data_IF_456807000756
#
_entry.id   IF_456807000756
#
_cell.length_a   1.000
_cell.length_b   1.000
_cell.length_c   1.000
_cell.angle_alpha   90.00
_cell.angle_beta   90.00
_cell.angle_gamma   90.00
#
_symmetry.space_group_name_H-M   'P 1'
#
loop_
_entity.id
_entity.type
_entity.pdbx_description
1 polymer ?
#
# COMPACT_ATOMS: atom_id res chain seq x y z
N UNK A 1 -17.68 23.05 -25.29
CA UNK A 1 -17.94 21.14 -26.08
C UNK A 1 -19.26 20.64 -26.02
N UNK A 2 -19.32 19.78 -27.19
CA UNK A 2 -20.50 19.63 -27.75
C UNK A 2 -21.07 18.29 -25.97
N UNK A 3 -22.20 18.16 -26.17
CA UNK A 3 -22.69 17.17 -25.37
C UNK A 3 -22.32 15.62 -25.35
N UNK A 4 -21.81 15.45 -26.89
CA UNK A 4 -21.05 14.05 -27.04
C UNK A 4 -19.62 13.78 -26.52
N UNK A 5 -19.29 15.40 -26.39
CA UNK A 5 -17.29 15.06 -25.60
C UNK A 5 -18.08 15.33 -24.09
N UNK A 6 -18.75 15.42 -23.53
CA UNK A 6 -18.99 15.36 -21.85
C UNK A 6 -19.29 13.94 -21.56
N UNK A 7 -20.26 13.45 -22.45
CA UNK A 7 -20.63 12.21 -22.14
C UNK A 7 -19.17 10.87 -22.27
N UNK A 8 -17.99 10.81 -23.53
CA UNK A 8 -17.11 10.16 -23.76
C UNK A 8 -16.16 10.65 -22.43
N UNK A 9 -16.12 12.15 -21.86
CA UNK A 9 -15.49 11.90 -20.64
C UNK A 9 -15.62 10.95 -19.39
N UNK A 10 -17.15 11.10 -19.36
CA UNK A 10 -17.72 10.29 -17.84
C UNK A 10 -18.01 8.74 -18.33
N UNK A 11 -17.35 8.39 -19.85
CA UNK A 11 -17.51 6.91 -19.41
C UNK A 11 -16.01 6.86 -19.82
N UNK A 12 -15.16 7.47 -19.94
CA UNK A 12 -13.67 6.91 -19.94
C UNK A 12 -13.17 7.29 -18.20
N UNK A 13 -13.73 8.24 -17.61
CA UNK A 13 -13.90 8.23 -16.40
C UNK A 13 -13.97 7.01 -15.46
N UNK A 14 -15.44 6.69 -15.64
CA UNK A 14 -15.75 5.23 -15.08
C UNK A 14 -14.93 4.11 -15.40
N UNK A 15 -14.66 4.04 -16.94
CA UNK A 15 -13.41 3.08 -17.31
C UNK A 15 -12.39 3.16 -16.65
N UNK A 16 -11.60 3.86 -16.04
CA UNK A 16 -10.40 4.42 -15.46
C UNK A 16 -10.80 4.04 -13.84
N UNK A 17 -11.56 3.95 -13.59
CA UNK A 17 -12.28 3.94 -12.01
C UNK A 17 -11.95 2.00 -12.14
N UNK A 18 -12.81 1.47 -13.21
CA UNK A 18 -12.89 0.52 -12.84
C UNK A 18 -11.49 -0.43 -13.36
N UNK A 19 -10.92 0.30 -13.78
CA UNK A 19 -9.05 -0.36 -13.92
C UNK A 19 -8.45 -0.62 -12.48
N UNK A 20 -8.60 0.92 -12.10
CA UNK A 20 -7.93 1.04 -10.89
C UNK A 20 -8.69 -0.32 -9.55
N UNK A 21 -9.42 -0.19 -9.79
CA UNK A 21 -10.62 -1.60 -8.96
C UNK A 21 -9.78 -2.89 -9.15
N UNK A 22 -9.97 -3.20 -10.66
CA UNK A 22 -9.62 -4.65 -11.22
C UNK A 22 -8.14 -4.66 -10.52
N UNK A 23 -7.25 -3.64 -10.92
CA UNK A 23 -6.09 -3.81 -10.26
C UNK A 23 -5.76 -4.17 -8.71
N UNK A 24 -6.56 -3.42 -8.00
CA UNK A 24 -6.45 -3.67 -6.49
C UNK A 24 -6.99 -4.81 -5.90
N UNK A 25 -8.21 -5.10 -6.58
CA UNK A 25 -8.95 -6.14 -6.18
C UNK A 25 -7.56 -7.17 -6.64
N UNK A 26 -7.06 -7.67 -7.79
CA UNK A 26 -6.12 -8.25 -8.35
C UNK A 26 -4.53 -8.08 -7.09
N UNK A 27 -4.71 -6.96 -6.49
CA UNK A 27 -3.78 -7.16 -5.59
C UNK A 27 -4.58 -7.86 -4.35
N UNK A 28 -5.63 -7.74 -3.50
CA UNK A 28 -5.58 -8.21 -2.97
C UNK A 28 -6.11 -9.60 -2.64
N UNK A 29 -6.87 -10.38 -3.74
CA UNK A 29 -6.23 -11.45 -4.19
C UNK A 29 -4.84 -12.90 -3.84
N UNK A 30 -3.79 -11.33 -4.71
CA UNK A 30 -2.37 -12.01 -3.85
C UNK A 30 -1.98 -11.69 -2.61
N UNK A 31 -2.13 -10.93 -2.08
CA UNK A 31 -1.64 -10.33 -0.62
C UNK A 31 -2.33 -10.07 0.49
N UNK A 32 -3.73 -10.55 0.35
CA UNK A 32 -4.62 -10.62 1.40
C UNK A 32 -4.76 -9.40 1.95
N UNK A 33 -4.64 -8.46 1.58
CA UNK A 33 -4.47 -6.84 2.16
C UNK A 33 -5.57 -6.22 2.00
N UNK A 34 -6.66 -5.82 3.19
CA UNK A 34 -8.21 -5.48 3.51
C UNK A 34 -8.14 -4.20 2.56
N UNK A 35 -6.96 -3.58 2.69
CA UNK A 35 -6.65 -2.04 2.21
C UNK A 35 -7.52 -2.09 0.74
N UNK A 36 -6.48 -2.92 0.07
CA UNK A 36 -7.00 -3.05 -1.27
C UNK A 36 -8.13 -3.14 -1.48
N UNK A 37 -8.83 -4.52 -1.03
CA UNK A 37 -10.25 -5.00 -0.76
C UNK A 37 -11.36 -3.57 -0.81
N UNK A 38 -11.16 -3.20 0.33
CA UNK A 38 -11.88 -1.87 0.27
C UNK A 38 -11.64 -0.35 -0.47
N UNK A 39 -10.75 -0.33 -0.83
CA UNK A 39 -10.26 0.57 -1.85
C UNK A 39 -10.94 0.32 -3.66
N UNK A 40 -10.59 -1.03 -3.90
CA UNK A 40 -11.05 -1.91 -5.14
C UNK A 40 -12.91 -1.49 -4.96
N UNK A 41 -13.38 -1.52 -4.02
CA UNK A 41 -14.45 -1.60 -3.87
C UNK A 41 -15.45 -0.06 -4.00
N UNK A 42 -14.53 0.96 -3.10
CA UNK A 42 -14.46 2.21 -3.22
C UNK A 42 -14.68 2.78 -4.58
N UNK A 43 -13.86 2.23 -5.56
CA UNK A 43 -13.44 2.68 -6.79
C UNK A 43 -14.85 2.12 -8.00
N UNK A 44 -15.60 1.15 -7.33
CA UNK A 44 -16.38 0.41 -8.40
C UNK A 44 -18.33 1.29 -7.92
N UNK A 45 -17.73 1.92 -6.12
CA UNK A 45 -18.78 2.61 -5.97
C UNK A 45 -18.68 3.92 -6.55
N UNK A 46 -17.45 4.52 -7.01
CA UNK A 46 -17.41 5.76 -7.24
C UNK A 46 -17.82 5.69 -8.89
N UNK A 47 -17.33 4.53 -9.77
CA UNK A 47 -17.50 4.38 -11.42
C UNK A 47 -19.21 4.34 -11.39
N UNK A 48 -20.21 4.07 -10.60
CA UNK A 48 -21.01 3.73 -10.06
C UNK A 48 -21.93 5.07 -10.21
N UNK A 49 -21.60 5.75 -9.59
CA UNK A 49 -21.63 7.16 -9.24
C UNK A 49 -21.93 7.92 -10.59
N UNK A 50 -20.32 8.15 -11.22
CA UNK A 50 -20.11 8.41 -12.94
C UNK A 50 -21.29 8.23 -13.70
N UNK A 51 -21.90 6.90 -13.84
CA UNK A 51 -22.54 6.07 -14.39
C UNK A 51 -23.73 6.71 -13.98
N UNK A 52 -24.07 6.97 -12.89
CA UNK A 52 -25.38 7.66 -12.77
C UNK A 52 -25.63 9.06 -12.80
N UNK A 53 -24.95 9.71 -12.44
CA UNK A 53 -24.88 10.98 -13.58
C UNK A 53 -25.05 10.95 -14.66
N UNK A 54 -24.54 9.83 -15.48
CA UNK A 54 -24.80 9.72 -16.66
C UNK A 54 -26.17 9.56 -17.85
N UNK A 55 -26.98 8.89 -17.20
CA UNK A 55 -28.12 8.17 -16.72
C UNK A 55 -29.17 9.33 -16.43
N UNK A 56 -29.09 10.35 -15.31
CA UNK A 56 -29.41 10.89 -14.54
C UNK A 56 -30.24 10.17 -13.33
N UNK A 57 -29.80 9.72 -13.22
CA UNK A 57 -30.17 8.57 -11.72
C UNK A 57 -29.39 9.38 -10.69
N UNK A 58 -30.29 10.49 -10.18
CA UNK A 58 -29.93 11.11 -8.62
C UNK A 58 -29.93 10.05 -7.32
N UNK A 59 -30.36 9.19 -7.10
CA UNK A 59 -30.98 8.37 -6.01
C UNK A 59 -29.61 7.46 -5.86
N UNK A 60 -29.30 7.07 -6.69
CA UNK A 60 -27.81 5.90 -7.47
C UNK A 60 -26.61 6.64 -7.27
N UNK A 61 -26.65 7.97 -7.78
CA UNK A 61 -25.82 8.92 -7.95
C UNK A 61 -25.27 9.61 -7.10
N UNK A 62 -26.01 9.49 -5.70
CA UNK A 62 -25.70 10.49 -4.21
C UNK A 62 -25.59 9.13 -2.98
N UNK A 63 -26.23 8.08 -3.45
CA UNK A 63 -25.66 6.92 -2.08
C UNK A 63 -24.64 6.46 -2.69
N UNK A 64 -24.17 6.15 -3.97
CA UNK A 64 -22.81 5.17 -4.50
C UNK A 64 -21.84 6.46 -4.07
N UNK A 65 -21.69 7.66 -4.57
CA UNK A 65 -20.54 8.51 -3.60
C UNK A 65 -21.22 8.57 -2.30
N UNK A 66 -21.77 8.90 -1.56
CA UNK A 66 -21.55 8.26 -0.36
C UNK A 66 -21.02 7.19 0.45
N UNK A 67 -21.35 6.25 -0.62
CA UNK A 67 -20.37 4.48 -0.21
C UNK A 67 -18.97 4.90 -0.06
N UNK A 68 -18.26 5.39 -1.87
CA UNK A 68 -17.37 5.31 -2.15
C UNK A 68 -16.89 6.03 -1.35
N UNK A 69 -16.87 7.67 -0.36
CA UNK A 69 -16.53 8.27 0.06
C UNK A 69 -16.07 7.41 1.80
N UNK A 70 -17.18 6.82 2.37
CA UNK A 70 -16.76 5.55 3.39
C UNK A 70 -15.92 5.05 3.20
N UNK A 71 -15.86 4.28 2.28
CA UNK A 71 -14.82 3.29 1.95
C UNK A 71 -13.40 4.25 1.47
N UNK A 72 -13.43 5.12 0.85
CA UNK A 72 -11.82 6.03 0.77
C UNK A 72 -11.35 6.24 2.32
N UNK A 73 -12.09 6.99 3.07
CA UNK A 73 -12.01 6.60 4.70
C UNK A 73 -11.76 5.67 4.66
N UNK A 74 -12.38 4.50 4.97
CA UNK A 74 -12.39 2.89 5.36
C UNK A 74 -10.81 2.23 5.08
N UNK A 75 -10.47 2.84 3.80
CA UNK A 75 -9.47 1.80 2.88
C UNK A 75 -8.24 2.44 3.71
N UNK A 76 -7.85 3.77 3.66
CA UNK A 76 -6.76 4.73 4.18
C UNK A 76 -6.99 4.44 5.09
N UNK A 77 -7.50 4.36 6.69
CA UNK A 77 -7.44 3.82 8.04
C UNK A 77 -6.75 2.35 7.91
N UNK A 78 -7.53 1.66 6.74
CA UNK A 78 -7.16 0.10 7.09
C UNK A 78 -5.57 -0.11 6.80
N UNK A 79 -5.06 0.66 5.49
CA UNK A 79 -3.68 0.94 5.40
C UNK A 79 -2.59 1.47 6.36
N UNK A 80 -3.41 2.17 7.25
CA UNK A 80 -2.79 2.93 8.48
C UNK A 80 -2.47 2.18 9.19
N UNK A 81 -3.39 0.98 9.69
CA UNK A 81 -3.28 0.08 11.05
C UNK A 81 -2.58 -1.05 10.12
N UNK A 82 -2.72 -1.43 8.59
CA UNK A 82 -1.77 -2.51 8.31
C UNK A 82 -0.31 -1.93 8.21
N UNK A 83 0.24 -0.40 8.08
CA UNK A 83 1.50 -0.20 8.20
C UNK A 83 1.75 0.25 9.52
N UNK A 84 0.78 0.08 10.41
CA UNK A 84 1.63 0.10 11.78
C UNK A 84 1.61 1.93 12.33
N UNK A 85 0.87 2.87 11.20
CA UNK A 85 1.35 4.14 11.24
C UNK A 85 -0.33 4.58 12.66
N UNK A 86 -1.10 3.77 12.69
CA UNK A 86 -2.60 4.11 12.98
C UNK A 86 -2.86 3.21 14.05
N UNK A 87 -3.40 3.13 15.35
CA UNK A 87 -3.82 1.89 16.11
C UNK A 87 -5.01 1.45 15.58
N UNK A 88 -5.13 0.25 15.68
CA UNK A 88 -6.20 -0.74 15.40
C UNK A 88 -7.48 -0.20 16.29
N UNK A 89 -8.72 0.58 15.71
CA UNK A 89 -10.17 0.40 16.53
C UNK A 89 -11.21 0.12 15.31
N UNK A 90 -11.78 -1.26 15.27
CA UNK A 90 -12.42 -1.37 14.95
C UNK A 90 -14.28 -0.52 14.64
N UNK A 91 -14.46 -0.05 16.13
CA UNK A 91 -15.13 1.03 16.23
C UNK A 91 -15.34 2.16 15.97
N UNK A 92 -14.02 2.62 15.87
CA UNK A 92 -13.43 3.87 15.30
C UNK A 92 -13.78 4.29 13.66
N UNK A 93 -12.95 3.42 13.25
CA UNK A 93 -12.85 3.14 11.63
C UNK A 93 -14.51 2.64 11.71
N UNK A 94 -15.55 2.07 11.60
CA UNK A 94 -16.84 1.83 11.46
C UNK A 94 -17.25 3.07 11.67
N UNK A 95 -17.36 3.75 13.15
CA UNK A 95 -18.58 4.85 13.37
C UNK A 95 -17.90 6.03 12.26
N UNK A 96 -16.64 6.36 12.58
CA UNK A 96 -16.41 7.51 11.41
C UNK A 96 -17.09 7.01 9.79
N UNK A 97 -16.95 6.14 9.52
CA UNK A 97 -16.46 5.36 7.70
C UNK A 97 -18.08 5.72 7.36
N UNK A 98 -18.97 5.60 7.98
CA UNK A 98 -20.60 4.84 7.40
C UNK A 98 -21.18 6.31 7.81
N UNK A 99 -20.78 7.71 8.17
CA UNK A 99 -20.81 9.10 8.23
C UNK A 99 -21.98 9.49 7.17
N UNK A 100 -20.94 9.56 6.13
CA UNK A 100 -21.39 9.90 4.56
C UNK A 100 -22.82 9.10 4.44
N UNK A 101 -23.09 7.71 4.66
CA UNK A 101 -24.24 7.31 4.48
C UNK A 101 -25.61 7.41 5.26
N UNK A 102 -25.05 7.91 6.48
CA UNK A 102 -25.82 7.77 7.11
C UNK A 102 -26.57 9.03 7.01
N UNK A 103 -25.84 10.49 6.99
CA UNK A 103 -26.09 11.67 6.82
C UNK A 103 -27.06 11.97 4.93
N UNK A 104 -26.36 11.13 4.31
CA UNK A 104 -26.99 10.66 2.59
C UNK A 104 -28.57 9.90 3.16
N UNK A 105 -28.69 9.61 4.22
CA UNK A 105 -29.95 8.77 4.15
C UNK A 105 -30.87 9.48 5.12
N UNK A 106 -30.12 10.39 5.53
CA UNK A 106 -30.74 10.98 7.30
C UNK A 106 -31.49 12.38 5.69
N UNK A 107 -30.58 12.96 5.11
CA UNK A 107 -31.33 13.95 4.24
C UNK A 107 -32.40 13.62 3.34
N UNK A 108 -32.07 12.56 2.58
CA UNK A 108 -33.11 11.90 1.91
C UNK A 108 -34.88 11.85 2.92
N UNK A 109 -34.51 11.19 4.24
CA UNK A 109 -35.47 11.22 5.09
C UNK A 109 -36.55 12.50 5.30
N UNK A 110 -35.40 12.91 5.62
CA UNK A 110 -35.78 14.86 5.82
C UNK A 110 -36.49 15.11 4.86
N UNK A 111 -36.22 15.16 3.97
CA UNK A 111 -36.99 15.54 2.08
C UNK A 111 -38.66 15.09 2.04
N UNK A 112 -38.52 13.50 2.54
CA UNK A 112 -39.93 12.90 2.76
C UNK A 112 -41.30 13.70 3.97
N UNK A 113 -40.25 13.81 5.01
CA UNK A 113 -40.83 14.64 6.20
C UNK A 113 -40.97 16.19 6.30
N UNK A 114 -40.33 17.09 5.87
CA UNK A 114 -40.00 18.05 5.42
C UNK A 114 -39.40 19.03 4.59
N UNK A 115 -40.81 19.81 4.31
CA UNK A 115 -40.41 20.67 3.26
C UNK A 115 -39.51 21.83 3.05
N UNK A 116 -38.75 21.77 4.08
CA UNK A 116 -37.53 23.12 4.09
C UNK A 116 -36.32 22.99 3.49
N UNK A 117 -36.15 21.81 2.43
CA UNK A 117 -34.61 21.33 1.95
C UNK A 117 -34.95 20.65 0.39
N UNK A 118 -35.37 21.76 -0.51
CA UNK A 118 -35.45 21.55 -1.84
C UNK A 118 -34.00 20.33 -2.55
N UNK A 119 -34.42 19.67 -3.12
CA UNK A 119 -33.10 19.00 -4.05
C UNK A 119 -32.32 19.44 -4.40
N UNK A 120 -31.72 20.41 -4.25
CA UNK A 120 -30.48 20.66 -4.24
C UNK A 120 -29.62 21.09 -3.15
N UNK A 121 -30.33 21.25 -2.04
CA UNK A 121 -30.45 21.64 -1.04
C UNK A 121 -29.66 20.45 -0.42
N UNK A 122 -30.35 18.97 -0.75
CA UNK A 122 -29.91 17.57 -0.64
C UNK A 122 -28.63 17.14 -1.50
N UNK A 123 -28.85 17.61 -2.94
CA UNK A 123 -27.37 17.37 -3.12
C UNK A 123 -26.60 17.87 -2.90
N UNK A 124 -26.41 18.98 -2.25
CA UNK A 124 -25.33 19.86 -1.67
C UNK A 124 -24.98 19.28 -0.75
N UNK A 125 -25.91 18.84 0.18
CA UNK A 125 -24.94 18.58 1.55
C UNK A 125 -24.28 16.98 1.24
N UNK A 126 -25.13 16.07 0.75
CA UNK A 126 -24.44 14.65 0.24
C UNK A 126 -23.13 14.93 -0.71
N UNK A 127 -22.59 15.77 -1.19
CA UNK A 127 -21.82 16.20 -1.87
C UNK A 127 -20.33 16.41 -1.39
N UNK A 128 -21.01 17.63 -0.35
CA UNK A 128 -20.35 18.60 0.01
C UNK A 128 -19.30 17.26 1.49
N UNK A 129 -20.37 16.10 1.93
CA UNK A 129 -20.09 15.61 3.31
C UNK A 129 -18.60 14.57 2.74
N UNK A 130 -19.63 13.70 1.40
CA UNK A 130 -18.64 12.44 0.57
C UNK A 130 -17.30 13.44 0.65
N UNK A 131 -16.99 15.01 -0.34
CA UNK A 131 -15.72 15.08 -0.11
C UNK A 131 -15.22 15.65 0.44
N UNK A 132 -15.61 15.79 1.51
CA UNK A 132 -15.03 15.98 3.24
C UNK A 132 -14.29 14.43 3.60
N UNK A 133 -15.08 13.81 3.42
CA UNK A 133 -14.56 12.19 3.76
C UNK A 133 -13.56 12.09 2.87
N UNK A 134 -13.61 12.02 1.25
CA UNK A 134 -12.34 11.96 0.95
C UNK A 134 -11.33 12.71 0.79
N UNK A 135 -10.99 13.78 1.28
CA UNK A 135 -10.47 14.54 1.72
C UNK A 135 -9.38 14.33 3.39
N UNK A 136 -10.20 13.85 3.92
CA UNK A 136 -9.89 13.58 4.60
C UNK A 136 -8.88 11.57 4.95
N UNK A 137 -9.37 10.72 4.01
CA UNK A 137 -8.89 9.68 3.35
C UNK A 137 -7.94 9.99 3.30
N UNK A 138 -7.28 11.34 2.26
CA UNK A 138 -6.00 11.92 1.44
C UNK A 138 -5.25 12.55 2.62
N UNK A 139 -6.02 13.15 3.72
CA UNK A 139 -5.01 13.98 4.65
C UNK A 139 -4.56 12.79 5.97
N UNK A 140 -5.10 11.27 6.14
CA UNK A 140 -4.52 10.52 6.72
C UNK A 140 -3.20 9.90 5.91
N UNK A 141 -3.46 9.28 4.53
CA UNK A 141 -2.92 9.20 3.37
C UNK A 141 -1.12 9.76 4.10
N UNK A 142 -1.48 11.02 4.03
CA UNK A 142 0.15 11.83 4.34
C UNK A 142 0.86 11.39 4.93
N UNK A 143 0.21 11.00 5.85
CA UNK A 143 1.26 10.23 7.34
C UNK A 143 2.26 9.39 6.38
N UNK A 144 1.58 8.44 5.80
CA UNK A 144 2.22 7.29 4.27
C UNK A 144 3.69 7.75 3.80
N UNK A 145 3.59 8.84 3.39
CA UNK A 145 5.25 9.35 3.14
C UNK A 145 5.75 8.75 4.25
N UNK A 146 5.93 8.81 4.58
CA UNK A 146 7.19 7.98 5.86
C UNK A 146 7.71 6.46 5.63
N UNK A 147 6.73 5.60 4.80
CA UNK A 147 6.74 4.50 4.40
C UNK A 147 7.04 3.87 3.06
N UNK A 148 6.38 5.26 2.38
CA UNK A 148 6.31 4.51 0.86
C UNK A 148 7.00 6.41 0.18
N UNK A 149 7.95 7.25 0.77
CA UNK A 149 8.22 8.31 0.67
C UNK A 149 7.48 8.84 -0.43
N UNK A 150 7.90 9.75 -1.11
CA UNK A 150 6.99 10.71 -1.74
C UNK A 150 6.42 9.90 -3.03
N UNK A 151 6.06 8.94 -3.32
CA UNK A 151 5.24 8.22 -3.89
C UNK A 151 4.16 8.20 -3.42
N UNK A 152 4.10 7.87 -1.94
CA UNK A 152 2.72 8.05 -1.34
C UNK A 152 1.80 9.58 -1.51
N UNK A 153 2.13 10.77 -1.71
CA UNK A 153 1.97 12.14 -2.21
C UNK A 153 0.93 11.84 -3.37
N UNK A 154 1.39 11.24 -4.20
CA UNK A 154 0.88 11.06 -5.41
C UNK A 154 -1.22 10.48 -4.65
N UNK A 155 -1.24 9.96 -3.80
CA UNK A 155 -2.46 9.08 -3.56
C UNK A 155 -2.98 10.04 -2.64
N UNK A 156 -2.21 10.87 -2.01
CA UNK A 156 -3.00 11.15 -1.07
C UNK A 156 -3.45 12.82 -1.62
N UNK A 157 -2.51 13.37 -2.56
CA UNK A 157 -3.02 14.89 -3.35
C UNK A 157 -4.39 14.59 -3.78
N UNK A 158 -4.21 13.14 -4.92
CA UNK A 158 -5.19 13.37 -5.39
C UNK A 158 -6.65 12.48 -4.93
N UNK A 159 -6.82 12.18 -3.68
CA UNK A 159 -8.23 11.99 -2.77
C UNK A 159 -8.62 13.66 -1.98
N UNK A 160 -7.56 14.19 -1.44
CA UNK A 160 -7.52 15.93 -1.29
C UNK A 160 -8.47 16.78 -2.46
N UNK A 161 -7.91 16.43 -3.63
CA UNK A 161 -8.08 17.25 -4.89
C UNK A 161 -9.17 16.55 -5.57
N UNK A 162 -9.73 15.52 -5.51
CA UNK A 162 -10.94 14.80 -5.63
C UNK A 162 -12.00 15.55 -4.47
N UNK A 163 -11.86 15.08 -3.34
CA UNK A 163 -12.83 15.26 -2.42
C UNK A 163 -12.56 17.00 -2.17
N UNK A 164 -11.97 17.98 -2.29
CA UNK A 164 -12.33 18.99 -2.65
C UNK A 164 -12.83 19.35 -3.73
N UNK A 165 -13.05 18.71 -4.93
CA UNK A 165 -13.65 19.12 -6.20
C UNK A 165 -15.58 18.84 -6.11
N UNK A 166 -15.01 17.75 -5.52
CA UNK A 166 -16.48 17.28 -5.37
C UNK A 166 -17.26 18.09 -4.00
N UNK A 167 -16.64 19.08 -3.10
CA UNK A 167 -17.23 19.87 -2.54
C UNK A 167 -17.81 20.96 -3.06
N UNK A 168 -17.16 21.62 -4.34
CA UNK A 168 -17.24 22.44 -5.09
C UNK A 168 -19.09 22.24 -6.39
N UNK A 169 -18.94 21.12 -6.62
CA UNK A 169 -20.13 20.47 -7.42
C UNK A 169 -21.95 21.55 -7.32
N UNK A 170 -22.11 21.48 -5.69
CA UNK A 170 -22.78 22.35 -5.42
C UNK A 170 -23.17 23.68 -6.03
N UNK A 171 -22.04 24.54 -6.34
CA UNK A 171 -21.90 25.55 -6.64
C UNK A 171 -21.60 26.33 -7.91
N UNK A 172 -20.50 24.90 -8.61
CA UNK A 172 -20.44 25.05 -9.90
C UNK A 172 -20.98 24.40 -10.69
N UNK A 173 -21.85 23.09 -10.96
CA UNK A 173 -22.15 22.72 -11.69
C UNK A 173 -23.57 23.22 -12.14
N UNK A 174 -24.36 24.33 -11.73
CA UNK A 174 -25.51 25.42 -12.54
C UNK A 174 -24.73 26.02 -13.12
N UNK A 175 -23.31 25.97 -13.25
CA UNK A 175 -22.35 27.30 -14.40
C UNK A 175 -21.90 26.74 -15.16
N UNK A 176 -23.14 27.14 -16.31
CA UNK A 176 -22.63 26.26 -17.76
C UNK A 176 -21.76 26.00 -18.34
N UNK A 177 -20.73 27.21 -18.24
CA UNK A 177 -19.15 27.46 -18.19
C UNK A 177 -17.77 26.61 -17.75
N UNK A 178 -18.62 26.46 -16.46
CA UNK A 178 -17.23 25.33 -15.28
C UNK A 178 -17.44 23.61 -16.00
N UNK A 179 -18.58 23.64 -16.60
CA UNK A 179 -19.03 22.19 -16.14
C UNK A 179 -17.79 21.59 -17.34
N UNK A 180 -17.57 21.93 -18.18
CA UNK A 180 -16.56 21.09 -19.25
C UNK A 180 -15.27 21.13 -18.45
N UNK A 181 -14.85 22.09 -17.55
CA UNK A 181 -13.44 22.11 -17.06
C UNK A 181 -13.83 21.52 -16.08
N UNK A 182 -14.82 20.98 -14.94
CA UNK A 182 -15.31 20.44 -13.99
C UNK A 182 -14.78 19.26 -14.09
N UNK A 183 -15.41 18.51 -15.58
CA UNK A 183 -15.01 17.15 -15.99
C UNK A 183 -13.55 16.69 -16.17
N UNK A 184 -13.24 17.63 -17.07
CA UNK A 184 -11.69 17.32 -17.15
C UNK A 184 -10.77 17.25 -16.30
N UNK A 185 -11.17 18.65 -14.75
CA UNK A 185 -10.44 18.00 -13.86
C UNK A 185 -10.63 16.78 -12.77
N UNK A 186 -11.84 16.34 -13.03
CA UNK A 186 -12.08 15.37 -12.20
C UNK A 186 -11.45 14.15 -12.92
N UNK A 187 -11.56 14.53 -14.36
CA UNK A 187 -10.60 12.87 -14.74
C UNK A 187 -9.00 13.04 -14.83
N UNK A 188 -8.54 14.24 -14.71
CA UNK A 188 -7.23 14.65 -14.48
C UNK A 188 -6.48 13.92 -12.79
N UNK A 189 -7.78 14.09 -12.17
CA UNK A 189 -7.58 13.95 -10.53
C UNK A 189 -7.72 12.15 -10.68
N UNK A 190 -8.57 11.54 -11.64
CA UNK A 190 -8.56 10.09 -11.28
C UNK A 190 -8.07 9.62 -12.11
N UNK A 191 -6.79 10.16 -12.72
CA UNK A 191 -5.57 9.93 -13.02
C UNK A 191 -4.79 9.70 -12.47
N UNK A 192 -4.43 10.88 -11.86
CA UNK A 192 -3.62 10.89 -11.21
C UNK A 192 -3.57 9.82 -9.33
N UNK A 193 -5.21 9.47 -9.00
CA UNK A 193 -5.12 8.66 -8.52
C UNK A 193 -4.89 7.12 -8.73
N UNK A 194 -5.36 6.91 -9.71
CA UNK A 194 -4.77 5.79 -10.41
C UNK A 194 -3.41 5.23 -10.34
N UNK A 195 -2.24 6.40 -10.55
CA UNK A 195 -1.02 6.60 -10.72
C UNK A 195 -0.80 6.74 -9.41
N UNK A 196 -1.08 6.92 -8.36
CA UNK A 196 -0.99 7.05 -6.62
C UNK A 196 -1.43 5.65 -6.52
N UNK A 197 -2.06 5.32 -6.41
CA UNK A 197 -2.58 3.94 -6.06
C UNK A 197 -1.37 2.73 -6.74
N UNK A 198 -1.39 2.95 -7.87
CA UNK A 198 0.04 1.90 -8.84
C UNK A 198 1.14 1.93 -7.93
N UNK A 199 1.85 3.57 -7.48
CA UNK A 199 2.63 3.58 -6.56
C UNK A 199 2.88 3.05 -5.39
N UNK A 200 1.69 3.09 -4.57
CA UNK A 200 1.66 2.60 -3.32
C UNK A 200 1.15 0.71 -3.34
N UNK A 201 0.26 0.87 -3.92
CA UNK A 201 -0.06 -0.85 -4.08
C UNK A 201 0.66 -1.32 -4.99
N UNK A 202 0.95 -1.24 -5.94
CA UNK A 202 1.73 -2.02 -7.22
C UNK A 202 3.11 -2.31 -6.21
N UNK A 203 3.99 -0.97 -5.50
CA UNK A 203 4.99 -1.61 -4.76
C UNK A 203 4.87 -3.14 -4.14
N UNK A 204 3.72 -2.85 -3.24
CA UNK A 204 3.43 -4.43 -2.60
C UNK A 204 2.95 -5.25 -3.53
N UNK A 205 2.46 -5.41 -4.60
CA UNK A 205 2.67 -6.63 -5.66
C UNK A 205 3.66 -7.24 -5.56
N UNK A 206 4.49 -7.47 -4.38
CA UNK A 206 5.87 -8.05 -3.94
C UNK A 206 6.13 -9.44 -5.23
N UNK A 207 7.63 -9.07 -5.39
CA UNK A 207 8.29 -10.44 -5.99
C UNK A 207 7.52 -10.93 -7.53
N UNK A 208 7.79 -10.20 -8.63
CA UNK A 208 7.37 -10.25 -9.95
C UNK A 208 8.05 -12.15 -9.90
N UNK A 209 6.65 -12.80 -9.98
CA UNK A 209 7.47 -14.35 -10.14
C UNK A 209 8.52 -14.63 -11.43
N UNK A 210 9.69 -14.41 -10.40
CA UNK A 210 10.81 -15.00 -11.79
C UNK A 210 11.00 -15.85 -11.68
N UNK A 211 10.92 -16.69 -12.56
CA UNK A 211 11.72 -17.90 -12.82
C UNK A 211 13.40 -17.23 -13.15
N UNK A 212 14.09 -17.66 -12.30
CA UNK A 212 15.30 -16.79 -12.60
C UNK A 212 16.27 -18.45 -11.80
N UNK A 213 16.79 -18.63 -13.16
CA UNK A 213 17.67 -19.96 -12.59
C UNK A 213 19.00 -19.56 -11.60
N UNK A 214 19.03 -19.81 -10.31
CA UNK A 214 20.00 -19.78 -9.44
C UNK A 214 21.76 -19.15 -10.60
N UNK A 215 22.57 -18.57 -10.54
CA UNK A 215 24.15 -18.47 -10.68
C UNK A 215 24.31 -19.35 -10.46
N UNK A 216 24.70 -20.51 -11.96
CA UNK A 216 25.14 -21.79 -11.71
C UNK A 216 26.95 -21.42 -10.91
N UNK A 217 27.36 -20.33 -10.52
CA UNK A 217 28.63 -20.28 -9.79
C UNK A 217 28.64 -20.25 -8.37
N UNK A 218 27.41 -20.17 -7.66
CA UNK A 218 26.65 -19.97 -6.60
C UNK A 218 26.13 -21.35 -5.96
N UNK A 219 27.46 -22.12 -5.32
CA UNK A 219 27.22 -23.34 -4.42
C UNK A 219 26.16 -22.96 -3.09
N UNK A 220 25.42 -22.22 -2.97
CA UNK A 220 24.51 -21.82 -2.00
C UNK A 220 23.84 -23.22 -1.65
N UNK A 221 23.72 -24.07 -0.74
CA UNK A 221 22.64 -25.01 -0.12
C UNK A 221 21.40 -24.10 0.19
N UNK A 222 20.25 -24.70 0.06
CA UNK A 222 18.80 -24.30 0.65
C UNK A 222 19.23 -23.93 2.35
N UNK A 223 18.31 -22.88 3.20
CA UNK A 223 18.82 -22.91 4.08
C UNK A 223 19.45 -21.82 4.70
N UNK A 224 20.32 -21.59 5.37
CA UNK A 224 21.16 -20.78 6.02
C UNK A 224 22.73 -20.61 6.13
N UNK A 225 23.37 -19.68 5.03
CA UNK A 225 24.66 -19.76 5.43
C UNK A 225 25.01 -18.07 5.92
N UNK A 226 26.28 -18.16 7.03
CA UNK A 226 26.60 -16.93 7.97
C UNK A 226 28.07 -17.03 7.17
N UNK A 227 28.10 -15.82 6.41
CA UNK A 227 29.63 -15.07 5.57
C UNK A 227 30.04 -13.94 6.47
N UNK A 228 31.04 -13.24 6.31
CA UNK A 228 31.89 -12.16 6.99
C UNK A 228 31.46 -11.10 5.88
N UNK A 229 31.53 -9.89 5.97
CA UNK A 229 31.10 -8.96 4.86
C UNK A 229 32.25 -9.34 3.57
N UNK A 230 33.48 -9.88 3.79
CA UNK A 230 34.58 -9.87 2.46
C UNK A 230 34.20 -11.25 1.98
N UNK A 231 33.54 -12.05 2.52
CA UNK A 231 32.96 -13.37 2.04
C UNK A 231 32.00 -12.84 1.32
N UNK A 232 31.17 -12.15 1.51
CA UNK A 232 29.60 -11.54 1.23
C UNK A 232 30.44 -10.67 -0.27
N UNK A 233 31.29 -9.43 -0.21
CA UNK A 233 31.83 -8.83 -1.19
C UNK A 233 32.40 -10.31 -2.12
N UNK A 234 32.74 -11.37 -2.41
CA UNK A 234 33.44 -12.29 -3.05
C UNK A 234 32.01 -12.75 -4.03
N UNK A 235 30.67 -13.41 -3.62
CA UNK A 235 29.65 -13.41 -4.30
C UNK A 235 28.66 -12.74 -4.38
N UNK A 236 29.13 -11.17 -4.52
CA UNK A 236 28.09 -9.83 -4.60
C UNK A 236 27.74 -9.62 -6.60
N UNK A 237 29.04 -9.80 -7.24
CA UNK A 237 28.99 -9.60 -8.48
C UNK A 237 27.99 -10.71 -8.86
N UNK A 238 28.06 -12.16 -8.68
CA UNK A 238 27.50 -13.41 -9.05
C UNK A 238 25.87 -13.03 -8.85
N UNK A 239 25.45 -12.26 -8.18
CA UNK A 239 24.10 -11.88 -7.77
C UNK A 239 23.63 -10.64 -8.08
N UNK A 240 24.15 -10.03 -9.24
CA UNK A 240 23.87 -8.70 -9.47
C UNK A 240 22.64 -9.05 -10.68
N UNK A 241 22.64 -9.81 -11.18
CA UNK A 241 21.12 -9.84 -12.23
C UNK A 241 20.17 -10.77 -11.38
N UNK A 242 20.39 -11.07 -9.96
CA UNK A 242 19.42 -12.29 -9.11
C UNK A 242 18.41 -11.08 -8.60
N UNK A 243 17.49 -11.24 -8.20
CA UNK A 243 16.25 -10.52 -7.51
C UNK A 243 16.33 -11.07 -5.89
N UNK A 244 17.82 -10.51 -5.12
CA UNK A 244 17.53 -10.75 -3.97
C UNK A 244 16.83 -9.69 -2.74
N UNK A 245 16.08 -10.39 -2.22
CA UNK A 245 16.25 -9.61 -0.85
C UNK A 245 16.88 -9.46 -0.13
N UNK A 246 17.31 -7.85 0.34
CA UNK A 246 18.28 -7.35 1.07
C UNK A 246 17.67 -6.92 2.35
N UNK A 247 17.81 -7.28 3.60
CA UNK A 247 17.71 -5.82 4.77
C UNK A 247 19.25 -5.82 4.91
N UNK A 248 19.68 -4.43 4.63
CA UNK A 248 21.29 -3.56 4.77
C UNK A 248 21.35 -2.35 5.41
N UNK A 249 22.11 -2.50 6.07
CA UNK A 249 22.40 -1.12 6.56
C UNK A 249 23.89 -0.40 5.44
N UNK A 250 25.15 -0.85 5.38
CA UNK A 250 26.03 -0.37 4.94
C UNK A 250 26.37 -0.68 3.50
N UNK A 251 25.79 -1.98 2.75
CA UNK A 251 26.14 -2.07 1.97
C UNK A 251 25.45 -1.49 0.68
N UNK A 252 26.07 -1.47 -0.32
CA UNK A 252 25.70 -0.76 -1.65
C UNK A 252 24.96 -1.69 -2.41
N UNK A 253 23.47 -1.74 -2.51
CA UNK A 253 22.92 -2.63 -3.18
C UNK A 253 23.02 -2.30 -5.06
N UNK A 254 22.43 -3.96 -5.47
CA UNK A 254 22.23 -3.74 -6.78
C UNK A 254 20.91 -2.78 -7.12
N UNK A 255 21.03 -2.56 -8.69
CA UNK A 255 19.34 -2.37 -9.03
C UNK A 255 18.15 -2.88 -9.06
N UNK A 256 18.33 -4.44 -9.11
CA UNK A 256 17.56 -5.35 -9.38
C UNK A 256 17.01 -6.13 -8.08
N UNK A 257 17.93 -5.49 -6.91
CA UNK A 257 17.40 -6.37 -6.14
C UNK A 257 16.02 -5.45 -4.70
N UNK A 258 15.55 -6.24 -4.57
CA UNK A 258 14.50 -5.47 -3.21
C UNK A 258 15.51 -5.22 -1.86
N UNK A 259 15.44 -3.92 -1.22
CA UNK A 259 16.42 -3.43 -0.87
C UNK A 259 15.37 -3.10 0.69
N UNK A 260 15.78 -3.07 1.51
CA UNK A 260 14.82 -2.41 2.83
C UNK A 260 16.25 -2.21 3.44
N UNK A 261 16.34 -0.55 4.22
CA UNK A 261 17.62 -0.27 5.16
C UNK A 261 16.92 -0.34 6.36
N UNK A 262 17.78 -1.08 7.18
CA UNK A 262 17.09 -1.06 8.57
C UNK A 262 18.15 -0.34 9.29
N UNK A 263 17.34 1.05 9.45
CA UNK A 263 17.01 1.95 11.01
C UNK A 263 15.98 2.79 11.30
N UNK A 264 16.46 3.38 12.33
CA UNK A 264 15.15 4.41 12.63
C UNK A 264 15.39 6.06 11.90
N UNK A 265 16.36 6.01 11.27
CA UNK A 265 15.80 7.48 10.63
C UNK A 265 15.59 7.28 9.77
N UNK A 266 14.07 8.62 10.03
CA UNK A 266 12.78 8.84 9.42
C UNK A 266 13.45 9.28 7.73
N UNK A 267 12.38 8.93 6.72
CA UNK A 267 12.42 9.64 5.55
C UNK A 267 13.27 9.02 4.50
N UNK A 268 13.99 7.79 5.57
CA UNK A 268 14.53 6.97 4.16
C UNK A 268 13.81 6.60 3.73
N UNK A 269 13.69 5.94 1.80
CA UNK A 269 13.43 5.46 1.23
C UNK A 269 13.14 3.78 1.46
N UNK A 270 11.99 2.98 1.71
CA UNK A 270 12.11 1.88 1.88
C UNK A 270 12.70 1.06 3.35
N UNK A 271 13.00 2.13 4.39
CA UNK A 271 13.22 2.13 5.79
C UNK A 271 12.45 0.95 6.27
N UNK A 272 13.05 0.05 7.31
CA UNK A 272 12.63 -0.71 8.19
C UNK A 272 13.38 -0.41 9.56
N UNK A 273 12.50 -0.24 10.42
CA UNK A 273 12.73 0.08 12.22
C UNK A 273 13.31 -1.56 12.55
N UNK A 274 14.49 -1.29 13.36
CA UNK A 274 15.58 -2.53 13.94
C UNK A 274 14.06 -3.68 14.45
N UNK A 275 13.46 -2.34 15.17
CA UNK A 275 12.51 -3.58 16.71
C UNK A 275 11.40 -3.97 15.34
N UNK A 276 11.42 -3.88 14.38
CA UNK A 276 10.12 -4.39 13.45
C UNK A 276 10.73 -5.78 12.77
N UNK A 277 11.29 -6.52 13.83
CA UNK A 277 11.45 -8.70 13.24
C UNK A 277 10.10 -8.68 12.55
N UNK A 278 8.73 -8.17 12.68
CA UNK A 278 7.55 -9.03 12.48
C UNK A 278 7.83 -8.69 10.91
N UNK A 279 8.53 -7.11 10.49
CA UNK A 279 7.21 -6.90 9.12
C UNK A 279 8.99 -7.71 8.08
N UNK A 280 10.08 -7.40 8.99
CA UNK A 280 10.88 -8.23 7.93
C UNK A 280 10.96 -10.03 7.58
N UNK A 281 10.49 -10.67 9.00
CA UNK A 281 9.99 -11.99 8.81
C UNK A 281 8.65 -11.73 7.46
N UNK A 282 7.56 -11.33 7.99
CA UNK A 282 6.63 -11.03 6.36
C UNK A 282 7.40 -10.91 5.24
N UNK A 283 7.85 -10.31 5.08
CA UNK A 283 8.68 -9.65 3.82
C UNK A 283 9.74 -11.25 3.16
N UNK A 284 10.36 -11.58 3.84
CA UNK A 284 11.20 -12.86 3.83
C UNK A 284 9.98 -14.11 3.57
N UNK A 285 9.13 -14.32 3.73
CA UNK A 285 8.30 -15.22 3.78
C UNK A 285 7.72 -15.09 2.42
N UNK A 286 7.13 -13.65 1.83
CA UNK A 286 6.68 -13.83 0.75
C UNK A 286 7.80 -13.34 -0.43
N UNK A 287 8.67 -13.46 -0.12
CA UNK A 287 10.00 -13.33 -0.92
C UNK A 287 10.08 -15.04 -1.81
N UNK A 288 10.16 -15.51 -0.48
CA UNK A 288 10.56 -17.06 -0.62
C UNK A 288 9.48 -17.80 -1.40
N UNK A 289 7.76 -17.77 -1.30
CA UNK A 289 7.19 -18.15 -1.89
C UNK A 289 7.03 -17.99 -3.23
N UNK A 290 7.25 -16.52 -3.25
CA UNK A 290 7.33 -16.14 -5.04
C UNK A 290 8.41 -15.66 -5.99
N UNK A 291 9.71 -16.20 -5.61
CA UNK A 291 11.32 -16.26 -6.12
C UNK A 291 11.67 -18.14 -5.51
N UNK A 292 11.27 -18.67 -6.71
CA UNK A 292 12.14 -20.02 -6.83
C UNK A 292 13.39 -20.08 -6.73
N UNK A 293 13.96 -20.75 -5.27
CA UNK A 293 15.50 -20.56 -4.96
C UNK A 293 15.39 -19.16 -4.27
N UNK A 294 15.08 -18.46 -3.88
CA UNK A 294 15.15 -17.39 -3.26
C UNK A 294 16.69 -16.93 -2.38
N UNK A 295 16.83 -15.65 -2.52
CA UNK A 295 17.96 -15.33 -1.53
C UNK A 295 17.95 -14.11 -0.77
N UNK A 296 17.71 -14.04 0.68
CA UNK A 296 17.49 -13.28 1.51
C UNK A 296 18.74 -13.19 2.07
N UNK A 297 19.22 -11.78 2.13
CA UNK A 297 20.49 -11.25 2.97
C UNK A 297 20.20 -10.63 3.82
N UNK A 298 20.93 -10.55 5.18
CA UNK A 298 20.63 -9.58 6.30
C UNK A 298 22.07 -9.23 6.57
N UNK A 299 22.35 -8.06 6.30
CA UNK A 299 24.05 -7.42 6.76
C UNK A 299 23.93 -7.26 8.03
N UNK A 300 23.07 -7.15 9.35
CA UNK A 300 22.96 -6.21 10.33
C UNK A 300 22.62 -7.40 11.15
N UNK A 301 22.80 -8.30 11.26
CA UNK A 301 21.84 -9.32 11.95
C UNK A 301 22.51 -8.73 14.19
N UNK A 302 23.84 -8.00 14.10
CA UNK A 302 24.13 -7.28 15.57
C UNK A 302 23.45 -6.25 15.78
N UNK A 303 23.15 -5.46 14.94
CA UNK A 303 22.26 -4.06 15.01
C UNK A 303 20.54 -4.39 15.04
N UNK A 304 20.39 -5.88 14.69
CA UNK A 304 18.64 -5.96 15.50
C UNK A 304 19.25 -6.79 16.62
N UNK A 305 19.64 -7.36 17.01
CA UNK A 305 20.10 -8.05 18.09
C UNK A 305 20.23 -6.78 19.34
N UNK A 306 20.78 -5.77 19.05
CA UNK A 306 21.13 -4.54 19.96
C UNK A 306 19.45 -4.23 20.19
N UNK A 307 18.34 -3.97 19.53
CA UNK A 307 17.44 -3.32 19.50
C UNK A 307 16.20 -4.24 20.27
N UNK A 308 16.66 -5.81 19.84
CA UNK A 308 15.61 -7.08 20.03
C UNK A 308 15.90 -7.88 21.34
N UNK A 309 17.69 -8.03 21.68
CA UNK A 309 17.91 -8.78 22.24
C UNK A 309 18.29 -10.04 21.46
N UNK A 310 19.68 -10.46 21.78
CA UNK A 310 20.31 -11.75 21.30
C UNK A 310 19.25 -12.51 20.77
N UNK A 311 18.42 -13.18 22.28
CA UNK A 311 17.46 -14.71 22.18
C UNK A 311 16.57 -14.24 21.09
N UNK A 312 15.47 -13.19 21.10
CA UNK A 312 15.13 -12.76 19.91
C UNK A 312 15.13 -12.82 18.64
N UNK A 313 15.81 -12.26 18.60
CA UNK A 313 16.65 -12.25 16.86
C UNK A 313 17.65 -13.30 16.46
N UNK A 314 18.01 -14.34 17.67
CA UNK A 314 18.23 -15.66 17.29
C UNK A 314 16.97 -16.72 16.42
N UNK A 315 15.96 -16.62 17.48
CA UNK A 315 14.54 -16.97 17.14
C UNK A 315 14.11 -16.74 16.01
N UNK A 316 14.02 -15.30 15.83
CA UNK A 316 13.68 -14.81 14.66
C UNK A 316 14.60 -15.44 12.79
N UNK A 317 16.08 -15.46 13.38
CA UNK A 317 17.16 -15.90 11.91
C UNK A 317 16.53 -17.16 12.12
N UNK A 318 16.59 -17.78 13.01
CA UNK A 318 15.99 -19.51 13.02
C UNK A 318 14.59 -19.89 12.04
N UNK A 319 13.29 -18.53 12.69
CA UNK A 319 12.49 -19.03 11.62
C UNK A 319 12.63 -18.55 10.56
N UNK A 320 12.95 -17.37 10.05
CA UNK A 320 13.49 -17.27 8.48
C UNK A 320 14.80 -18.29 7.74
N UNK A 321 15.42 -18.96 8.84
CA UNK A 321 15.50 -20.46 7.77
C UNK A 321 15.00 -21.16 7.68
N UNK A 322 13.98 -21.86 8.46
CA UNK A 322 13.06 -22.54 8.24
C UNK A 322 11.86 -22.29 7.25
N UNK A 323 11.41 -20.64 7.22
CA UNK A 323 11.17 -20.83 5.40
C UNK A 323 11.97 -20.93 4.28
N UNK A 324 13.48 -20.28 4.83
CA UNK A 324 14.01 -20.81 3.80
C UNK A 324 13.88 -21.55 2.71
N UNK A 325 14.28 -22.91 3.81
CA UNK A 325 14.31 -24.33 3.97
C UNK A 325 12.99 -25.03 3.21
N UNK A 326 11.90 -24.36 3.37
CA UNK A 326 10.46 -24.92 2.60
C UNK A 326 10.48 -24.41 1.96
N UNK A 327 11.55 -23.60 1.30
CA UNK A 327 10.79 -22.75 0.00
C UNK A 327 12.55 -22.88 -0.99
N UNK A 328 13.54 -23.60 -0.63
CA UNK A 328 14.20 -24.08 -1.56
C UNK A 328 15.38 -22.80 -1.71
N UNK A 329 15.14 -21.72 -0.97
CA UNK A 329 15.57 -20.43 -1.05
C UNK A 329 17.01 -20.59 0.39
N UNK A 330 17.40 -19.56 0.30
CA UNK A 330 18.83 -19.40 0.96
C UNK A 330 18.74 -17.95 1.88
N UNK A 331 18.86 -18.04 2.91
CA UNK A 331 19.18 -16.92 3.72
C UNK A 331 20.60 -17.07 4.14
N UNK A 332 21.27 -15.54 3.51
CA UNK A 332 22.48 -15.22 4.22
C UNK A 332 22.68 -14.33 5.37
N UNK A 333 23.49 -14.54 5.95
CA UNK A 333 23.45 -13.67 7.16
C UNK A 333 24.63 -13.35 7.05
N UNK A 334 24.94 -11.59 7.29
CA UNK A 334 26.82 -11.38 6.81
C UNK A 334 27.01 -10.76 8.02
N UNK A 335 27.87 -11.65 9.42
CA UNK A 335 28.11 -10.90 10.07
C UNK A 335 29.87 -11.32 10.43
N UNK A 336 30.58 -10.98 11.52
CA UNK A 336 31.91 -11.61 11.67
C UNK A 336 32.01 -12.05 13.54
N UNK A 337 32.93 -12.70 14.08
CA UNK A 337 32.83 -13.65 15.22
C UNK A 337 33.28 -12.14 16.36
N UNK A 338 33.94 -11.34 15.76
CA UNK A 338 34.40 -10.01 16.77
C UNK A 338 32.84 -9.43 17.32
N UNK A 339 31.74 -9.42 16.12
CA UNK A 339 30.63 -8.72 16.87
C UNK A 339 29.79 -9.39 18.03
N UNK A 340 30.03 -10.42 18.15
CA UNK A 340 29.48 -11.47 19.46
C UNK A 340 30.30 -11.65 19.89
N UNK A 341 29.58 -12.25 21.46
CA UNK A 341 30.31 -13.03 22.59
C UNK A 341 31.00 -14.06 22.16
N UNK A 342 31.57 -14.90 22.82
CA UNK A 342 31.60 -15.99 22.63
C UNK A 342 31.04 -17.24 22.76
N UNK A 343 29.78 -17.00 23.82
CA UNK A 343 28.62 -17.69 23.77
C UNK A 343 27.72 -17.34 22.46
N UNK A 344 27.35 -16.61 22.36
CA UNK A 344 26.20 -15.68 21.27
C UNK A 344 26.53 -16.55 19.93
N UNK A 345 27.98 -16.22 19.58
CA UNK A 345 28.54 -16.91 18.62
C UNK A 345 28.48 -18.06 18.15
N UNK A 346 28.74 -18.70 18.91
CA UNK A 346 28.45 -20.62 19.65
C UNK A 346 26.57 -20.70 18.98
N UNK A 347 26.24 -20.37 19.59
CA UNK A 347 24.61 -20.72 19.80
C UNK A 347 24.11 -20.09 18.15
N UNK A 348 24.88 -19.27 17.63
CA UNK A 348 24.23 -18.66 16.09
C UNK A 348 24.94 -19.26 15.28
N UNK A 349 25.91 -19.92 15.37
CA UNK A 349 26.34 -20.72 14.25
C UNK A 349 25.81 -22.52 14.56
N UNK A 350 25.45 -22.30 15.29
CA UNK A 350 25.07 -24.05 16.18
C UNK A 350 23.44 -24.33 15.31
N UNK A 351 22.74 -23.11 15.34
CA UNK A 351 21.37 -22.70 14.81
C UNK A 351 21.33 -22.94 13.83
N UNK A 352 22.26 -21.99 12.94
CA UNK A 352 22.11 -21.25 11.41
C UNK A 352 23.34 -21.64 10.60
N UNK A 353 24.06 -22.02 10.73
CA UNK A 353 24.48 -22.91 9.57
C UNK A 353 24.13 -24.55 9.55
N UNK A 354 23.94 -24.57 8.16
CA UNK A 354 23.50 -25.42 7.35
C UNK A 354 24.81 -26.48 7.14
N UNK A 355 24.50 -27.71 7.99
CA UNK A 355 25.42 -28.82 7.77
C UNK A 355 25.78 -28.99 6.04
#
# INVERSE_FOLDING_TARGET
MSPVSLEIAMLVTAFIKLLAATFLLRVYFKTNRRSSLIFGLALIFYAINTVSDFFGNYMVNQLSLAIASAMFFAAMYSLGVEEATLSSSKMFQLSVSITPIIITLYTWLLKEHTVTLGEWGIISVNWGISGFFAVLAGVIGLDFRKIFGNKALWLSFSLIAIGGHEMDYPFLRPVAWFAPIGFLMAALFVLALLYGILQVFGSEVYFKKRIVERPTQLQLNPGSTILTMDGFKKIMPALENFPVLAFIRNLKPYKDWYVYFVTRTKGVENAIDPTNLPKILELSKKYFQNVENGIVVIDCPEYLSIYNGFENTVKYLAMLKDYAIINDGTLVIVTSKDAWDAKQWSILTNLLSSQ
#
